data_IF_779118364202
#
_entry.id   IF_779118364202
#
_cell.length_a   1.000
_cell.length_b   1.000
_cell.length_c   1.000
_cell.angle_alpha   90.00
_cell.angle_beta   90.00
_cell.angle_gamma   90.00
#
_symmetry.space_group_name_H-M   'P 1'
#
loop_
_entity.id
_entity.type
_entity.pdbx_description
1 polymer ?
#
# COMPACT_ATOMS: atom_id res chain seq x y z
N UNK A 1 -20.31 34.83 -39.25
CA UNK A 1 -21.57 33.79 -39.84
C UNK A 1 -21.22 33.73 -41.35
N UNK A 2 -21.60 32.63 -41.76
CA UNK A 2 -21.95 31.15 -41.10
C UNK A 2 -20.39 30.00 -41.26
N UNK A 3 -20.55 29.07 -40.51
CA UNK A 3 -20.90 28.04 -40.13
C UNK A 3 -20.78 26.43 -41.68
N UNK A 4 -20.34 25.67 -41.43
CA UNK A 4 -20.74 24.12 -41.95
C UNK A 4 -20.14 23.78 -43.67
N UNK A 5 -19.65 22.61 -43.87
CA UNK A 5 -20.12 21.21 -44.29
C UNK A 5 -19.22 20.82 -44.66
N UNK A 6 -18.48 19.58 -43.61
CA UNK A 6 -18.98 18.14 -43.36
C UNK A 6 -18.17 17.39 -45.06
N UNK A 7 -17.54 17.00 -44.83
CA UNK A 7 -17.44 15.72 -45.55
C UNK A 7 -16.77 14.40 -44.83
N UNK A 8 -17.61 13.33 -44.75
CA UNK A 8 -17.49 12.28 -44.05
C UNK A 8 -16.23 11.66 -44.29
N UNK A 9 -15.77 10.44 -43.16
CA UNK A 9 -14.65 9.35 -43.81
C UNK A 9 -16.18 8.01 -43.33
N UNK A 10 -15.49 7.46 -44.64
CA UNK A 10 -16.47 5.85 -44.30
C UNK A 10 -16.57 5.09 -42.94
N UNK A 11 -18.08 4.83 -42.08
CA UNK A 11 -18.28 3.86 -41.38
C UNK A 11 -18.68 2.66 -42.21
N UNK A 12 -17.38 1.84 -41.02
CA UNK A 12 -17.64 0.24 -41.65
C UNK A 12 -18.35 -0.31 -40.47
N UNK A 13 -19.26 -1.37 -40.48
CA UNK A 13 -20.66 -1.57 -40.06
C UNK A 13 -20.20 -2.39 -38.47
N UNK A 14 -20.63 -1.48 -37.54
CA UNK A 14 -20.32 -2.54 -36.21
C UNK A 14 -21.46 -2.02 -35.49
N UNK A 15 -22.21 -3.24 -35.61
CA UNK A 15 -23.57 -3.40 -34.84
C UNK A 15 -23.36 -3.24 -32.80
N UNK A 16 -23.11 -2.16 -32.31
CA UNK A 16 -23.43 -1.59 -30.90
C UNK A 16 -22.60 -1.23 -30.42
N UNK A 17 -22.34 0.13 -30.45
CA UNK A 17 -21.92 0.69 -28.95
C UNK A 17 -20.34 1.12 -28.81
N UNK A 18 -19.96 2.18 -28.65
CA UNK A 18 -19.30 3.03 -27.94
C UNK A 18 -17.57 3.19 -28.45
N UNK A 19 -17.40 4.16 -29.09
CA UNK A 19 -16.20 4.40 -29.58
C UNK A 19 -14.98 4.99 -28.17
N UNK A 20 -14.26 4.79 -28.54
CA UNK A 20 -13.01 4.94 -27.46
C UNK A 20 -11.83 5.53 -28.85
N UNK A 21 -11.81 6.55 -29.07
CA UNK A 21 -10.60 7.42 -29.87
C UNK A 21 -9.55 7.46 -28.59
N UNK A 22 -8.31 7.14 -28.52
CA UNK A 22 -7.11 6.97 -28.37
C UNK A 22 -6.30 7.97 -28.98
N UNK A 23 -6.87 8.97 -28.77
CA UNK A 23 -6.10 9.91 -29.02
C UNK A 23 -4.90 10.69 -27.70
N UNK A 24 -3.77 10.31 -27.42
CA UNK A 24 -3.04 10.76 -26.58
C UNK A 24 -3.04 12.31 -26.66
N UNK A 25 -3.58 13.44 -25.39
CA UNK A 25 -3.19 14.77 -25.40
C UNK A 25 -1.52 14.82 -25.68
N UNK A 26 -0.88 15.28 -26.41
CA UNK A 26 0.64 16.03 -26.46
C UNK A 26 0.66 16.80 -24.72
N UNK A 27 0.81 16.29 -23.85
CA UNK A 27 1.44 16.82 -22.57
C UNK A 27 3.09 16.75 -22.34
N UNK A 28 3.56 18.42 -22.30
CA UNK A 28 4.76 18.37 -21.75
C UNK A 28 5.17 17.70 -20.71
N UNK A 29 6.33 16.73 -20.55
CA UNK A 29 6.94 16.72 -20.06
C UNK A 29 7.80 16.90 -19.08
N UNK A 30 7.02 17.48 -17.79
CA UNK A 30 7.21 18.23 -16.24
C UNK A 30 6.40 17.54 -15.49
N UNK A 31 6.75 16.36 -15.07
CA UNK A 31 5.95 15.78 -13.74
C UNK A 31 7.33 14.96 -12.94
N UNK A 32 7.76 15.56 -12.25
CA UNK A 32 7.89 15.52 -10.91
C UNK A 32 5.89 14.72 -10.40
N UNK A 33 6.24 13.78 -10.49
CA UNK A 33 4.78 13.22 -10.30
C UNK A 33 5.43 12.62 -8.58
N UNK A 34 5.27 13.79 -7.69
CA UNK A 34 4.55 13.53 -6.24
C UNK A 34 3.64 12.76 -6.34
N UNK A 35 3.28 11.09 -6.69
CA UNK A 35 2.59 10.54 -6.29
C UNK A 35 1.75 10.52 -5.00
N UNK A 36 0.66 11.27 -5.02
CA UNK A 36 0.20 11.46 -3.57
C UNK A 36 0.20 10.50 -2.72
N UNK A 37 1.10 10.28 -2.08
CA UNK A 37 1.06 9.00 -1.28
C UNK A 37 0.00 8.87 0.00
N UNK A 38 -1.01 9.52 -0.31
CA UNK A 38 -1.70 10.04 1.10
C UNK A 38 -2.81 8.58 1.22
N UNK A 39 -2.37 8.42 2.29
CA UNK A 39 -3.10 7.58 3.30
C UNK A 39 -4.04 8.10 3.61
N UNK A 40 -5.41 7.19 3.20
CA UNK A 40 -6.74 7.77 3.52
C UNK A 40 -6.97 7.53 5.16
N UNK A 41 -7.60 8.10 5.75
CA UNK A 41 -7.79 8.37 7.63
C UNK A 41 -6.68 8.11 8.71
N UNK A 42 -7.15 8.52 9.65
CA UNK A 42 -5.96 8.63 10.58
C UNK A 42 -5.66 7.38 11.29
N UNK A 43 -5.87 6.59 11.30
CA UNK A 43 -5.37 5.14 11.98
C UNK A 43 -4.68 4.14 10.96
N UNK A 44 -3.55 3.61 11.27
CA UNK A 44 -2.30 2.73 11.41
C UNK A 44 -2.81 1.58 12.12
N UNK A 45 -2.70 0.47 11.71
CA UNK A 45 -2.70 -0.86 12.39
C UNK A 45 -1.45 -1.78 11.85
N UNK A 46 -1.25 -2.36 12.61
CA UNK A 46 0.35 -3.62 12.12
C UNK A 46 -0.65 -4.91 13.04
N UNK A 47 -0.53 -5.68 11.73
CA UNK A 47 -1.51 -6.85 11.56
C UNK A 47 -1.05 -8.06 11.62
N UNK A 48 -0.98 -9.07 12.31
CA UNK A 48 -0.57 -10.52 12.99
C UNK A 48 -1.52 -11.22 11.24
N UNK A 49 -0.87 -10.69 10.00
CA UNK A 49 -1.26 -11.64 8.75
C UNK A 49 -0.52 -12.54 7.86
N UNK A 50 -0.14 -13.85 8.14
CA UNK A 50 0.44 -14.27 7.15
C UNK A 50 0.96 -14.32 5.31
N UNK A 51 -0.24 -13.39 5.08
CA UNK A 51 -0.56 -13.28 3.77
C UNK A 51 -1.17 -11.40 3.20
N UNK A 52 -1.35 -10.82 4.14
CA UNK A 52 -1.49 -9.75 4.68
C UNK A 52 -0.29 -8.68 4.71
N UNK A 53 0.45 -7.94 3.84
CA UNK A 53 1.63 -6.94 4.70
C UNK A 53 1.69 -6.60 5.82
N UNK A 54 2.36 -5.47 6.65
CA UNK A 54 2.59 -5.69 8.08
C UNK A 54 2.07 -4.22 8.57
N UNK A 55 1.68 -3.34 7.69
CA UNK A 55 0.53 -2.50 8.07
C UNK A 55 -0.81 -2.61 6.98
N UNK A 56 -1.35 -1.90 7.85
CA UNK A 56 -3.02 -1.57 7.33
C UNK A 56 -3.68 -0.11 7.24
N UNK A 57 -4.20 0.64 6.73
CA UNK A 57 -4.82 1.82 6.84
C UNK A 57 -6.75 1.81 7.29
N UNK A 58 -7.10 2.25 7.16
CA UNK A 58 -8.57 2.56 7.43
C UNK A 58 -8.96 1.79 6.29
N UNK A 59 -8.71 2.18 4.99
CA UNK A 59 -9.17 1.37 3.99
C UNK A 59 -8.93 0.20 3.52
N UNK A 60 -7.27 -0.48 3.71
CA UNK A 60 -7.03 -2.09 3.57
C UNK A 60 -5.17 -1.81 3.47
N UNK A 61 -4.80 -2.88 3.52
CA UNK A 61 -3.53 -3.10 3.27
C UNK A 61 -3.03 -2.38 2.47
N UNK A 62 -1.86 -1.97 3.49
CA UNK A 62 -1.07 -0.97 2.76
C UNK A 62 0.42 -1.92 2.03
N UNK A 63 1.38 -1.08 0.91
CA UNK A 63 1.77 -1.38 0.35
C UNK A 63 3.25 -1.68 1.18
N UNK A 64 3.81 -2.61 1.39
CA UNK A 64 4.61 -3.52 1.83
C UNK A 64 6.47 -2.89 1.26
N UNK A 65 6.30 -2.21 0.13
CA UNK A 65 6.92 -1.34 -0.32
C UNK A 65 7.99 -0.22 0.40
N UNK A 66 9.59 -0.98 0.48
CA UNK A 66 10.18 0.53 1.43
C UNK A 66 10.48 1.44 0.70
N UNK A 67 10.20 1.80 -0.54
CA UNK A 67 10.13 3.31 -0.58
C UNK A 67 8.83 4.08 -0.50
N UNK A 68 7.43 2.86 -1.05
CA UNK A 68 6.69 3.91 -0.70
C UNK A 68 6.57 3.68 1.11
N UNK A 69 6.56 3.44 1.81
CA UNK A 69 6.95 3.81 3.19
C UNK A 69 7.23 4.46 3.97
N UNK A 70 8.83 5.13 3.26
CA UNK A 70 9.21 6.14 3.38
C UNK A 70 9.25 7.36 3.03
N UNK A 71 8.16 7.22 1.70
CA UNK A 71 7.75 8.78 1.53
C UNK A 71 6.02 8.85 1.56
N UNK A 72 5.42 7.61 1.66
CA UNK A 72 4.06 7.77 2.34
C UNK A 72 4.12 8.30 4.07
N UNK A 73 4.18 7.83 4.75
CA UNK A 73 4.54 7.35 6.05
C UNK A 73 5.77 8.35 6.67
N UNK A 74 6.45 8.68 6.51
CA UNK A 74 8.11 9.48 6.66
C UNK A 74 8.73 8.29 7.43
N UNK A 75 8.69 6.79 7.08
CA UNK A 75 9.44 6.01 8.24
C UNK A 75 10.72 5.89 8.17
N UNK A 76 11.53 6.10 9.18
CA UNK A 76 13.06 5.89 8.66
C UNK A 76 13.60 4.33 8.65
N UNK A 77 14.40 4.34 8.25
CA UNK A 77 15.02 3.03 7.40
C UNK A 77 15.48 2.24 8.19
N UNK A 78 15.37 2.21 9.29
CA UNK A 78 15.68 1.49 10.95
C UNK A 78 14.03 0.49 10.82
N UNK A 79 13.15 1.06 11.14
CA UNK A 79 11.69 0.76 11.45
C UNK A 79 11.19 0.01 10.19
N UNK A 80 11.20 0.36 9.17
CA UNK A 80 11.32 -0.27 7.70
C UNK A 80 11.80 -1.45 7.18
N UNK A 81 12.84 -1.73 8.01
CA UNK A 81 14.02 -2.90 7.71
C UNK A 81 13.17 -3.64 8.76
N UNK A 82 13.18 -3.46 10.22
CA UNK A 82 12.20 -4.14 11.33
C UNK A 82 11.02 -4.51 10.72
N UNK A 83 10.08 -3.64 10.64
CA UNK A 83 8.70 -4.11 9.80
C UNK A 83 8.83 -5.61 8.67
N UNK A 84 9.86 -5.05 7.80
CA UNK A 84 10.02 -6.06 6.83
C UNK A 84 10.16 -7.59 7.45
N UNK A 85 11.23 -7.47 8.56
CA UNK A 85 11.93 -8.60 9.22
C UNK A 85 10.79 -8.78 10.00
N UNK A 86 10.08 -8.56 10.52
CA UNK A 86 8.96 -9.17 11.38
C UNK A 86 7.50 -9.71 10.19
N UNK A 87 7.84 -9.18 9.45
CA UNK A 87 6.91 -9.53 8.20
C UNK A 87 7.56 -11.52 7.41
N UNK A 88 8.50 -10.79 7.66
CA UNK A 88 9.23 -12.42 6.78
C UNK A 88 9.69 -13.20 7.96
N UNK A 89 9.67 -12.70 9.15
CA UNK A 89 9.73 -14.22 9.94
C UNK A 89 8.76 -14.48 10.67
N UNK A 90 6.78 -14.04 10.74
CA UNK A 90 5.75 -14.07 10.35
C UNK A 90 5.71 -15.37 9.01
N UNK A 91 6.22 -15.19 8.04
CA UNK A 91 5.67 -15.67 7.19
C UNK A 91 6.68 -16.74 7.00
N UNK A 92 7.52 -17.45 7.61
CA UNK A 92 8.78 -18.32 7.84
C UNK A 92 7.95 -18.98 9.36
N UNK A 93 7.22 -18.49 10.28
CA UNK A 93 6.32 -19.16 10.84
C UNK A 93 5.30 -21.01 10.49
N UNK A 94 6.20 -21.51 10.14
CA UNK A 94 5.32 -22.64 9.50
C UNK A 94 5.02 -23.85 10.37
N UNK A 95 3.44 -24.10 10.47
CA UNK A 95 2.84 -24.98 10.98
C UNK A 95 3.69 -26.21 11.40
N UNK A 96 4.44 -26.78 10.36
CA UNK A 96 5.11 -28.05 10.82
C UNK A 96 6.62 -28.24 12.16
N UNK A 97 6.70 -26.97 12.68
CA UNK A 97 7.51 -26.85 13.88
C UNK A 97 6.65 -27.55 15.15
N UNK A 98 7.40 -28.07 15.77
CA UNK A 98 7.06 -28.76 17.16
C UNK A 98 6.11 -27.52 18.04
N UNK A 99 5.19 -28.00 18.64
CA UNK A 99 3.80 -27.12 19.09
C UNK A 99 4.77 -26.11 20.04
N UNK A 100 5.54 -26.61 20.76
CA UNK A 100 6.32 -25.87 22.39
C UNK A 100 7.08 -24.46 21.10
N UNK A 101 7.66 -25.08 19.99
CA UNK A 101 8.45 -23.77 19.60
C UNK A 101 7.98 -22.99 18.45
N UNK A 102 6.60 -23.46 17.60
CA UNK A 102 5.59 -22.69 17.70
C UNK A 102 5.25 -21.80 18.42
N UNK A 103 4.41 -21.78 19.29
CA UNK A 103 4.06 -21.18 20.37
C UNK A 103 4.83 -20.03 20.92
N UNK A 104 6.33 -20.52 21.48
CA UNK A 104 7.10 -19.76 21.87
C UNK A 104 7.52 -18.77 20.29
N UNK A 105 7.91 -19.01 19.51
CA UNK A 105 8.14 -18.03 18.19
C UNK A 105 6.90 -17.29 17.81
N UNK A 106 5.68 -17.65 18.06
CA UNK A 106 4.28 -16.54 17.90
C UNK A 106 4.28 -15.91 19.12
N UNK A 107 4.74 -16.11 20.36
CA UNK A 107 4.41 -15.57 21.52
C UNK A 107 5.69 -13.94 20.72
N UNK A 108 6.81 -14.33 20.28
CA UNK A 108 7.65 -13.41 20.53
C UNK A 108 7.70 -12.40 19.31
N UNK A 109 7.04 -13.03 18.27
CA UNK A 109 6.81 -12.47 17.02
C UNK A 109 5.30 -11.36 17.49
N UNK A 110 4.85 -11.53 18.80
CA UNK A 110 3.66 -11.01 18.86
C UNK A 110 4.04 -9.48 19.78
N UNK A 111 4.82 -9.91 20.92
CA UNK A 111 5.96 -8.99 21.40
C UNK A 111 6.73 -8.07 20.68
N UNK A 112 7.17 -8.53 19.65
CA UNK A 112 7.98 -7.60 18.70
C UNK A 112 7.13 -6.91 17.42
N UNK A 113 5.70 -7.70 17.69
CA UNK A 113 4.73 -6.36 16.95
C UNK A 113 4.13 -5.32 17.33
N UNK A 114 4.09 -5.47 19.17
CA UNK A 114 3.83 -4.42 19.59
C UNK A 114 4.80 -3.15 19.60
N UNK A 115 6.05 -3.86 20.06
CA UNK A 115 7.09 -2.72 20.21
C UNK A 115 7.44 -2.11 18.79
N UNK A 116 6.68 -2.83 17.59
CA UNK A 116 6.95 -2.40 16.18
C UNK A 116 5.86 -1.08 16.22
N UNK A 117 4.54 -1.54 16.74
CA UNK A 117 3.61 -0.83 16.93
C UNK A 117 3.71 0.93 17.78
N UNK A 118 4.83 0.38 18.76
CA UNK A 118 5.13 1.97 19.48
C UNK A 118 5.52 2.74 18.84
N UNK A 119 6.84 1.62 18.16
CA UNK A 119 7.57 2.80 17.40
C UNK A 119 7.25 3.30 16.21
N UNK A 120 6.56 2.75 15.38
CA UNK A 120 5.77 3.36 14.62
C UNK A 120 4.91 4.85 14.93
N UNK A 121 3.99 4.42 16.25
CA UNK A 121 3.42 5.50 16.77
C UNK A 121 4.18 6.80 17.06
N UNK A 122 5.56 6.35 17.32
CA UNK A 122 6.53 7.92 17.70
C UNK A 122 6.70 8.36 16.28
N UNK A 123 7.08 7.40 15.70
CA UNK A 123 7.96 8.16 13.79
C UNK A 123 6.45 8.91 13.40
N UNK A 124 5.48 8.70 13.33
CA UNK A 124 4.05 8.90 12.69
C UNK A 124 3.73 10.36 13.19
N UNK A 125 3.84 10.40 14.60
CA UNK A 125 3.73 11.14 15.34
C UNK A 125 2.04 11.20 15.82
N UNK A 126 1.71 12.27 15.58
CA UNK A 126 -0.37 12.22 15.93
C UNK A 126 -0.67 12.50 14.44
N UNK A 127 0.05 12.50 13.22
CA UNK A 127 -0.33 11.86 11.91
C UNK A 127 -1.32 11.25 11.91
N UNK A 128 -1.19 9.72 12.76
CA UNK A 128 -1.72 8.77 12.42
C UNK A 128 -2.01 8.04 14.40
N UNK A 129 -2.72 7.44 14.37
CA UNK A 129 -3.18 6.57 15.35
C UNK A 129 -2.86 5.11 15.13
N UNK A 130 -1.28 4.50 15.73
CA UNK A 130 -1.48 3.37 15.36
C UNK A 130 -1.79 2.33 16.52
N UNK A 131 -2.24 1.42 15.76
CA UNK A 131 -2.67 0.02 16.75
C UNK A 131 -2.18 -1.36 16.10
N UNK A 132 -1.86 -2.07 17.42
CA UNK A 132 -1.37 -3.29 17.08
C UNK A 132 -2.65 -4.30 17.22
N UNK A 133 -2.55 -5.39 16.21
CA UNK A 133 -3.46 -6.77 15.91
C UNK A 133 -3.45 -7.98 15.80
N UNK A 134 -3.21 -8.58 16.77
CA UNK A 134 -2.96 -10.12 16.78
C UNK A 134 -4.03 -10.90 16.90
#
# INVERSE_FOLDING_TARGET
MPDQEQRTPYFGDYPRGSYWSAVPPDVPQDSDREEDYAVEGSTLRIMWDEGAGPLWASDGLLPDDPEWLRRALGLSDSLVAALLTWLSEMTALHPGLPVAEWQERARQLDEEGRDLAVRLQAEVGTRFSVRYHA
#
